data_IF_630764786845
#
_entry.id   IF_630764786845
#
_cell.length_a   1.000
_cell.length_b   1.000
_cell.length_c   1.000
_cell.angle_alpha   90.00
_cell.angle_beta   90.00
_cell.angle_gamma   90.00
#
_symmetry.space_group_name_H-M   'P 1'
#
loop_
_entity.id
_entity.type
_entity.pdbx_description
1 polymer ?
#
# COMPACT_ATOMS: atom_id res chain seq x y z
N UNK A 1 1.01 9.22 0.04
CA UNK A 1 -0.22 9.90 0.31
C UNK A 1 -0.50 10.73 -0.36
N UNK A 2 -1.56 10.58 -1.70
CA UNK A 2 -1.69 11.52 -2.85
C UNK A 2 -2.67 12.41 -2.19
N UNK A 3 -2.14 13.92 -1.34
CA UNK A 3 -2.77 15.01 -1.07
C UNK A 3 -3.45 16.10 -1.91
N UNK A 4 -3.02 15.15 -3.12
CA UNK A 4 -3.28 16.55 -4.33
C UNK A 4 -4.41 16.70 -4.70
N UNK A 5 -5.51 15.39 -4.97
CA UNK A 5 -6.95 15.11 -5.38
C UNK A 5 -7.60 16.26 -4.55
N UNK A 6 -7.66 17.01 -3.23
CA UNK A 6 -8.28 17.93 -2.29
C UNK A 6 -8.42 18.70 -2.58
N UNK A 7 -7.09 19.22 -3.00
CA UNK A 7 -7.09 20.95 -3.34
C UNK A 7 -7.75 21.83 -4.87
N UNK A 8 -8.52 20.94 -5.50
CA UNK A 8 -9.18 21.37 -6.90
C UNK A 8 -9.97 21.55 -6.70
N UNK A 9 -11.09 22.11 -5.42
CA UNK A 9 -11.99 23.07 -5.51
C UNK A 9 -12.03 24.08 -4.00
N UNK A 10 -11.32 24.67 -5.86
CA UNK A 10 -11.53 26.65 -4.78
C UNK A 10 -11.76 27.31 -5.80
N UNK A 11 -13.30 27.15 -6.22
CA UNK A 11 -13.95 27.89 -6.84
C UNK A 11 -13.50 29.52 -7.01
N UNK A 12 -12.75 30.10 -7.85
CA UNK A 12 -12.78 31.43 -7.33
C UNK A 12 -13.91 32.58 -7.02
N UNK A 13 -13.75 33.59 -6.56
CA UNK A 13 -15.08 34.50 -5.90
C UNK A 13 -15.35 35.33 -7.19
N UNK A 14 -16.65 35.05 -7.36
CA UNK A 14 -17.32 34.62 -8.63
C UNK A 14 -17.62 36.42 -8.41
N UNK A 15 -17.10 37.42 -7.60
CA UNK A 15 -17.55 39.00 -7.32
C UNK A 15 -16.63 39.88 -6.88
N UNK A 16 -15.52 39.76 -7.26
CA UNK A 16 -14.08 40.46 -6.99
C UNK A 16 -14.07 41.77 -8.33
N UNK A 17 -14.82 42.67 -7.75
CA UNK A 17 -15.10 44.59 -9.05
C UNK A 17 -13.63 44.50 -8.01
N UNK A 18 -12.51 44.03 -8.23
CA UNK A 18 -11.39 45.12 -8.81
C UNK A 18 -11.01 45.47 -9.79
N UNK A 19 -10.92 46.75 -10.54
CA UNK A 19 -10.48 47.10 -11.93
C UNK A 19 -9.09 46.87 -12.18
N UNK A 20 -8.62 46.08 -11.94
CA UNK A 20 -6.66 45.90 -11.36
C UNK A 20 -6.50 44.05 -12.02
N UNK A 21 -7.39 43.52 -12.57
CA UNK A 21 -7.08 42.39 -13.09
C UNK A 21 -7.13 42.50 -14.96
N UNK A 22 -7.62 43.61 -15.32
CA UNK A 22 -8.32 43.46 -16.83
C UNK A 22 -6.50 43.65 -18.23
N UNK A 23 -5.89 43.46 -17.46
CA UNK A 23 -4.50 43.66 -18.47
C UNK A 23 -3.78 43.00 -18.02
N UNK A 24 -3.72 41.12 -18.58
CA UNK A 24 -3.06 40.11 -18.54
C UNK A 24 -3.55 39.67 -20.11
N UNK A 25 -2.66 40.08 -21.27
CA UNK A 25 -2.13 39.57 -21.94
C UNK A 25 -2.34 38.31 -22.57
N UNK A 26 -3.28 37.72 -22.77
CA UNK A 26 -3.91 36.52 -23.29
C UNK A 26 -2.94 35.85 -24.31
N UNK A 27 -1.89 35.41 -24.24
CA UNK A 27 -0.98 34.67 -24.75
C UNK A 27 0.14 33.64 -23.70
N UNK A 28 -0.96 31.87 -24.51
CA UNK A 28 -0.25 30.99 -23.88
C UNK A 28 -0.87 30.75 -22.48
N UNK A 29 -1.94 30.14 -22.40
CA UNK A 29 -2.31 29.13 -21.75
C UNK A 29 -2.40 28.06 -22.97
N UNK A 30 -1.20 27.32 -23.02
CA UNK A 30 -1.36 26.24 -24.23
C UNK A 30 -2.19 25.32 -22.89
N UNK A 31 -2.96 24.80 -23.80
CA UNK A 31 -3.41 23.45 -22.96
C UNK A 31 -2.55 22.48 -22.66
N UNK A 32 -2.50 22.14 -21.08
CA UNK A 32 -1.71 21.07 -21.03
C UNK A 32 -2.58 19.58 -21.14
N UNK A 33 -2.17 19.42 -22.28
CA UNK A 33 -2.94 17.55 -22.09
C UNK A 33 -2.44 16.85 -20.75
N UNK A 34 -3.60 17.08 -20.19
CA UNK A 34 -3.79 16.07 -19.24
C UNK A 34 -3.67 15.03 -19.35
N UNK A 35 -2.42 14.56 -18.80
CA UNK A 35 -1.83 13.40 -19.21
C UNK A 35 -2.53 12.39 -17.61
N UNK A 36 -3.25 11.51 -18.65
CA UNK A 36 -4.29 10.94 -17.65
C UNK A 36 -3.30 9.57 -17.17
N UNK A 37 -2.32 9.63 -15.71
CA UNK A 37 -1.76 8.97 -15.25
C UNK A 37 -2.28 7.69 -15.15
N UNK A 38 -2.15 6.79 -15.94
CA UNK A 38 -2.69 5.11 -15.66
C UNK A 38 -1.95 4.59 -14.70
N UNK A 39 -2.26 3.21 -14.08
CA UNK A 39 -1.33 2.54 -13.32
C UNK A 39 -0.43 1.99 -13.77
N UNK A 40 0.73 1.95 -13.60
CA UNK A 40 1.87 1.13 -14.05
C UNK A 40 2.18 0.03 -13.68
N UNK A 41 1.88 -1.23 -14.43
CA UNK A 41 1.43 -2.45 -14.12
C UNK A 41 2.58 -3.53 -14.74
N UNK A 42 3.27 -4.46 -14.03
CA UNK A 42 4.02 -5.81 -15.11
C UNK A 42 3.27 -6.79 -14.75
N UNK A 43 3.64 -7.60 -16.28
CA UNK A 43 3.43 -9.10 -15.67
C UNK A 43 4.47 -10.01 -15.37
N UNK A 44 4.05 -10.50 -13.92
CA UNK A 44 5.01 -11.25 -12.87
C UNK A 44 4.49 -12.58 -12.73
N UNK A 45 3.79 -12.93 -14.13
CA UNK A 45 2.97 -14.48 -14.39
C UNK A 45 1.82 -15.02 -13.72
N UNK A 46 1.37 -15.94 -13.96
CA UNK A 46 0.29 -16.66 -13.18
C UNK A 46 -0.99 -16.07 -13.35
N UNK A 47 -0.75 -15.10 -13.78
CA UNK A 47 -2.19 -14.04 -14.21
C UNK A 47 -2.36 -12.83 -13.49
N UNK A 48 -1.69 -12.65 -12.65
CA UNK A 48 -1.52 -11.52 -11.47
C UNK A 48 -0.59 -10.70 -11.73
N UNK A 49 -0.75 -9.61 -12.63
CA UNK A 49 -0.12 -8.26 -13.00
C UNK A 49 0.17 -7.85 -11.40
N UNK A 50 1.73 -7.45 -11.13
CA UNK A 50 1.59 -6.12 -9.73
C UNK A 50 2.31 -5.01 -9.98
N UNK A 51 2.39 -3.98 -9.46
CA UNK A 51 2.55 -2.79 -9.65
C UNK A 51 3.98 -2.78 -10.03
N UNK A 52 4.79 -2.04 -11.10
CA UNK A 52 6.24 -1.70 -11.46
C UNK A 52 7.00 -1.15 -10.59
N UNK A 53 6.46 -0.76 -9.73
CA UNK A 53 7.33 -0.35 -8.28
C UNK A 53 7.57 -1.30 -7.28
N UNK A 54 6.84 -2.59 -7.79
CA UNK A 54 7.27 -3.93 -7.16
C UNK A 54 8.90 -4.92 -7.63
N UNK A 55 9.68 -5.26 -7.20
CA UNK A 55 10.42 -6.21 -7.67
C UNK A 55 10.16 -7.49 -7.74
N UNK A 56 10.33 -7.82 -9.25
CA UNK A 56 10.28 -9.52 -9.60
C UNK A 56 10.58 -10.19 -9.14
N UNK A 57 12.02 -10.27 -8.66
CA UNK A 57 12.82 -11.17 -7.74
C UNK A 57 12.11 -11.25 -5.95
N UNK A 58 11.80 -9.69 -5.47
CA UNK A 58 11.11 -9.88 -3.95
C UNK A 58 9.87 -10.60 -4.26
N UNK A 59 9.06 -10.56 -5.06
CA UNK A 59 7.74 -10.98 -5.41
C UNK A 59 7.81 -12.66 -5.67
N UNK A 60 8.80 -13.08 -6.36
CA UNK A 60 8.86 -14.38 -6.74
C UNK A 60 9.81 -15.62 -5.84
N UNK A 61 10.10 -14.18 -4.74
CA UNK A 61 11.16 -14.76 -3.39
C UNK A 61 9.66 -15.03 -2.72
N UNK A 62 8.88 -14.00 -2.55
CA UNK A 62 7.70 -14.10 -1.40
C UNK A 62 6.92 -14.94 -1.62
N UNK A 63 6.28 -15.59 -3.57
CA UNK A 63 5.68 -16.75 -3.73
C UNK A 63 6.64 -18.05 -3.19
N UNK A 64 7.79 -18.67 -2.86
CA UNK A 64 8.63 -19.23 -2.55
C UNK A 64 8.36 -19.37 -0.95
N UNK A 65 7.98 -18.48 -0.19
CA UNK A 65 8.06 -18.46 0.85
C UNK A 65 7.63 -20.00 1.69
N UNK A 66 8.60 -20.64 2.96
CA UNK A 66 7.51 -21.31 3.94
C UNK A 66 7.46 -21.07 4.81
N UNK A 67 5.93 -20.28 5.40
CA UNK A 67 5.38 -20.27 6.01
C UNK A 67 5.69 -21.25 7.62
N UNK A 68 6.33 -20.35 9.05
CA UNK A 68 6.09 -21.15 10.19
C UNK A 68 5.02 -21.11 10.70
N UNK A 69 5.11 -22.10 11.97
CA UNK A 69 4.11 -22.24 12.96
C UNK A 69 3.68 -21.30 13.32
N UNK A 70 4.14 -20.45 14.03
CA UNK A 70 4.38 -19.23 14.68
C UNK A 70 4.26 -17.65 13.82
N UNK A 71 4.39 -18.12 12.98
CA UNK A 71 3.70 -16.78 11.77
C UNK A 71 2.22 -16.47 11.61
N UNK A 72 2.17 -15.14 11.63
CA UNK A 72 0.84 -14.71 11.66
C UNK A 72 0.70 -13.90 9.84
N UNK A 73 -0.35 -14.16 9.26
CA UNK A 73 -0.18 -13.46 8.02
C UNK A 73 -1.72 -12.22 8.43
N UNK A 74 -1.53 -11.11 7.59
CA UNK A 74 -2.45 -9.98 7.73
C UNK A 74 -3.30 -9.79 6.26
N UNK A 75 -3.68 -10.72 5.92
CA UNK A 75 -4.18 -10.94 4.34
C UNK A 75 -5.18 -10.10 4.04
N UNK A 76 -5.19 -9.21 3.22
CA UNK A 76 -5.71 -8.50 2.60
C UNK A 76 -6.08 -7.81 1.13
N UNK A 77 -7.08 -7.07 0.72
CA UNK A 77 -7.26 -6.62 -0.45
C UNK A 77 -6.61 -5.31 -0.03
N UNK A 78 -5.81 -4.89 -1.48
CA UNK A 78 -5.61 -3.32 -0.73
C UNK A 78 -6.74 -2.37 -0.82
N UNK A 79 -6.20 -1.14 0.41
CA UNK A 79 -7.51 -0.32 0.60
C UNK A 79 -8.38 -1.10 1.39
N UNK A 80 -8.52 -2.42 1.94
CA UNK A 80 -9.23 -2.65 2.87
C UNK A 80 -8.90 -2.94 4.30
N UNK A 81 -7.86 -1.70 5.02
CA UNK A 81 -7.76 -1.27 5.96
C UNK A 81 -6.29 -2.00 6.83
N UNK A 82 -5.27 -2.24 5.98
CA UNK A 82 -4.26 -2.96 6.47
C UNK A 82 -3.47 -2.53 7.09
N UNK A 83 -3.27 -1.06 7.36
CA UNK A 83 -2.55 -0.15 8.11
C UNK A 83 -2.90 -0.39 9.71
N UNK A 84 -4.73 -0.42 9.69
CA UNK A 84 -5.29 -0.70 10.81
C UNK A 84 -4.73 -1.43 11.79
N UNK A 85 -5.38 -2.67 10.13
CA UNK A 85 -5.36 -4.06 11.63
C UNK A 85 -4.04 -4.49 11.93
N UNK A 86 -2.56 -4.02 11.15
CA UNK A 86 -0.75 -3.85 11.05
C UNK A 86 -1.09 -3.00 12.55
N UNK A 87 -1.31 -2.05 13.13
CA UNK A 87 -1.25 -1.21 14.34
C UNK A 87 -2.13 -2.20 15.31
N UNK A 88 -3.48 -2.46 15.42
CA UNK A 88 -4.13 -3.78 15.94
C UNK A 88 -3.47 -4.64 17.10
N UNK A 89 -2.61 -5.39 15.49
CA UNK A 89 -2.14 -6.26 15.58
C UNK A 89 -0.73 -6.18 16.44
N UNK A 90 0.21 -5.47 15.96
CA UNK A 90 1.51 -4.61 16.74
C UNK A 90 0.96 -3.99 18.15
N UNK A 91 0.07 -3.39 18.11
CA UNK A 91 -0.30 -2.98 19.77
C UNK A 91 -0.43 -4.57 20.76
N UNK A 92 -0.90 -5.43 20.16
CA UNK A 92 -1.01 -6.74 20.76
C UNK A 92 0.20 -7.37 20.84
N UNK A 93 1.00 -7.34 20.27
CA UNK A 93 2.40 -8.33 20.14
C UNK A 93 3.46 -7.47 21.43
N UNK A 94 2.99 -5.91 21.54
CA UNK A 94 4.07 -4.87 22.00
C UNK A 94 2.89 -4.29 23.66
N UNK A 95 2.40 -5.13 23.73
CA UNK A 95 1.56 -4.90 25.18
C UNK A 95 0.96 -3.55 24.97
N UNK A 96 0.70 -3.26 23.92
CA UNK A 96 -0.10 -2.22 24.21
C UNK A 96 1.09 -0.64 23.31
N UNK A 97 2.20 -1.19 23.72
CA UNK A 97 3.28 -0.20 22.89
C UNK A 97 3.50 0.52 21.85
N UNK A 98 3.13 1.41 21.36
CA UNK A 98 3.13 1.86 19.68
C UNK A 98 4.63 1.67 19.41
N UNK A 99 4.47 1.37 17.64
CA UNK A 99 6.13 1.74 17.16
C UNK A 99 6.81 2.92 16.90
N UNK A 100 7.90 2.82 17.33
CA UNK A 100 8.62 3.96 17.72
C UNK A 100 9.52 4.75 16.40
N UNK A 101 9.34 3.89 15.48
CA UNK A 101 9.51 4.30 14.23
C UNK A 101 8.74 3.69 13.17
N UNK A 102 9.00 4.38 11.28
CA UNK A 102 8.23 3.81 10.24
C UNK A 102 9.33 2.47 10.38
N UNK A 103 10.39 2.54 10.58
CA UNK A 103 11.66 0.81 9.75
C UNK A 103 11.07 0.12 10.89
N UNK A 104 10.97 0.62 12.07
CA UNK A 104 10.39 -0.45 12.98
C UNK A 104 8.87 -1.22 12.74
N UNK A 105 7.90 -0.30 12.44
CA UNK A 105 6.31 -0.96 11.74
C UNK A 105 6.97 -2.03 10.72
N UNK A 106 7.96 -1.41 9.91
CA UNK A 106 7.84 -2.20 8.19
C UNK A 106 8.24 -3.58 8.64
N UNK A 107 9.74 -3.52 9.90
CA UNK A 107 10.51 -4.53 9.84
C UNK A 107 9.92 -5.52 10.71
N UNK A 108 8.40 -5.34 11.50
CA UNK A 108 7.63 -5.81 12.31
C UNK A 108 6.31 -6.67 11.83
N UNK A 109 5.92 -6.01 10.61
CA UNK A 109 5.44 -6.17 9.75
C UNK A 109 5.55 -6.37 8.45
N UNK A 110 6.45 -6.60 7.78
CA UNK A 110 6.80 -7.04 6.20
C UNK A 110 5.60 -7.19 5.17
N UNK A 111 6.03 -6.60 4.36
CA UNK A 111 5.34 -6.45 3.17
C UNK A 111 5.72 -7.38 2.32
N UNK A 112 5.40 -8.62 1.54
CA UNK A 112 5.82 -9.61 1.68
C UNK A 112 6.15 -9.84 -0.07
N UNK A 113 5.27 -9.72 -0.53
CA UNK A 113 5.43 -9.45 -2.02
C UNK A 113 5.96 -8.32 -2.34
N UNK A 114 6.35 -7.37 -1.82
CA UNK A 114 7.39 -6.28 -2.03
C UNK A 114 8.45 -6.34 -1.66
N UNK A 115 8.75 -6.68 0.00
CA UNK A 115 10.17 -6.81 0.65
C UNK A 115 10.80 -8.45 0.34
N UNK A 116 9.97 -9.13 -0.31
CA UNK A 116 10.78 -10.74 -0.37
C UNK A 116 10.40 -11.42 0.96
N UNK A 117 10.94 -12.67 0.94
CA UNK A 117 10.89 -13.52 1.91
C UNK A 117 11.81 -13.67 3.01
N UNK A 118 13.43 -12.95 2.25
CA UNK A 118 14.16 -12.78 3.63
C UNK A 118 13.06 -11.46 4.87
N UNK A 119 12.78 -10.43 4.44
CA UNK A 119 12.11 -9.52 5.15
C UNK A 119 11.42 -10.37 6.42
N UNK A 120 10.44 -11.55 5.56
CA UNK A 120 9.55 -12.63 6.63
C UNK A 120 10.84 -12.83 7.60
N UNK A 121 11.63 -13.82 7.07
CA UNK A 121 12.95 -14.63 7.65
C UNK A 121 13.57 -13.92 9.16
N UNK A 122 13.90 -12.30 8.37
CA UNK A 122 14.41 -11.75 9.54
C UNK A 122 14.16 -11.03 10.32
N UNK A 123 12.46 -11.03 10.40
CA UNK A 123 11.27 -10.50 11.02
C UNK A 123 11.77 -10.90 12.67
N UNK A 124 11.47 -9.95 13.81
CA UNK A 124 11.42 -10.31 15.04
C UNK A 124 10.42 -11.21 15.33
N UNK A 125 9.77 -11.88 16.15
CA UNK A 125 8.58 -12.87 16.22
C UNK A 125 8.71 -11.95 18.10
N UNK A 126 7.13 -12.22 18.42
CA UNK A 126 5.88 -12.06 17.64
C UNK A 126 6.31 -10.91 16.79
N UNK A 127 5.80 -11.38 15.10
CA UNK A 127 5.18 -10.31 14.33
C UNK A 127 4.31 -10.75 13.43
N UNK A 128 4.23 -9.78 12.40
CA UNK A 128 2.90 -10.05 11.57
C UNK A 128 3.36 -10.03 9.94
N UNK A 129 3.51 -10.61 9.21
CA UNK A 129 3.80 -10.82 7.55
C UNK A 129 2.26 -10.02 6.98
N UNK A 130 2.22 -8.89 6.29
CA UNK A 130 1.40 -8.39 5.35
C UNK A 130 1.37 -9.24 4.08
N UNK A 131 0.03 -9.00 3.51
CA UNK A 131 0.05 -9.08 2.12
C UNK A 131 -1.25 -9.01 1.24
N UNK A 132 -1.22 -9.01 -0.11
CA UNK A 132 -2.38 -8.99 -0.76
C UNK A 132 -2.58 -9.83 -1.79
N UNK A 133 -1.71 -11.04 -2.04
CA UNK A 133 -2.21 -12.13 -3.06
C UNK A 133 -3.25 -12.47 -3.41
N UNK A 134 -3.87 -12.90 -4.01
CA UNK A 134 -4.78 -13.69 -3.82
C UNK A 134 -4.41 -15.23 -3.29
N UNK A 135 -5.11 -15.95 -2.66
CA UNK A 135 -5.11 -17.21 -2.36
C UNK A 135 -4.25 -17.93 -2.63
N UNK A 136 -4.60 -18.31 -4.04
CA UNK A 136 -3.97 -19.45 -4.96
C UNK A 136 -2.23 -19.26 -5.18
N UNK A 137 -1.93 -17.72 -4.56
CA UNK A 137 -0.65 -17.22 -5.18
C UNK A 137 0.20 -17.08 -3.27
N UNK A 138 -0.78 -17.47 -2.64
CA UNK A 138 -0.63 -17.08 -1.03
C UNK A 138 0.32 -17.85 -0.30
N UNK A 139 1.48 -18.13 0.10
CA UNK A 139 2.40 -19.18 1.17
C UNK A 139 1.12 -19.87 2.19
N UNK A 140 0.92 -20.65 1.88
CA UNK A 140 -0.18 -21.56 2.99
C UNK A 140 0.62 -22.56 3.75
N UNK A 141 0.35 -22.50 5.11
CA UNK A 141 0.59 -23.24 6.17
C UNK A 141 -0.57 -23.98 6.88
N UNK A 142 -1.01 -24.96 6.78
CA UNK A 142 -2.25 -25.03 8.37
C UNK A 142 -1.60 -24.48 9.66
N UNK A 143 -0.93 -24.50 9.79
CA UNK A 143 0.36 -24.20 11.09
C UNK A 143 0.19 -23.61 11.78
N UNK A 144 0.04 -22.39 10.41
CA UNK A 144 0.15 -20.65 10.52
C UNK A 144 -1.13 -19.45 10.67
N UNK A 145 -0.94 -19.04 11.26
CA UNK A 145 -2.42 -18.24 11.37
C UNK A 145 -2.34 -17.22 10.23
N UNK A 146 -4.12 -16.71 9.83
CA UNK A 146 -4.25 -16.11 8.82
C UNK A 146 -5.16 -15.23 9.67
N UNK A 147 -4.86 -13.93 9.44
CA UNK A 147 -6.00 -12.42 9.37
C UNK A 147 -6.36 -12.13 8.64
N UNK A 148 -7.90 -12.23 7.92
CA UNK A 148 -8.33 -11.71 6.54
C UNK A 148 -9.49 -10.74 7.25
N UNK A 149 -8.78 -9.48 6.43
CA UNK A 149 -9.99 -8.28 6.11
C UNK A 149 -10.30 -7.97 4.84
N UNK A 150 -11.80 -8.14 4.78
CA UNK A 150 -12.43 -7.79 3.52
C UNK A 150 -13.12 -6.13 3.90
N UNK A 151 -13.28 -5.52 2.99
CA UNK A 151 -14.28 -4.37 2.72
C UNK A 151 -14.89 -4.05 1.90
N UNK A 152 -16.15 -3.73 2.15
CA UNK A 152 -17.19 -3.23 1.04
C UNK A 152 -16.42 -2.16 -0.05
N UNK A 153 -16.80 -2.46 -1.32
CA UNK A 153 -15.96 -1.71 -2.21
C UNK A 153 -16.87 -0.58 -2.71
N UNK A 154 -17.88 -0.17 -2.03
CA UNK A 154 -18.58 0.81 -2.32
C UNK A 154 -18.14 2.30 -1.24
#
# INVERSE_FOLDING_TARGET
MHTASYLAERKGPENCRCNLCFDIPSSKMADKEEKKILPDYQDAGFGFNIPKMFSIDAYNSALGYNPRPDDMFIVTYPKCGTTWVQNIVGCIFREGKPFTSAIEFLTSTPFLEMAGAEAAESMKRPGAIKLHLPFNLTPYSKDAKYIFVARNQR
#
